data_IF_204937501722
#
_entry.id   IF_204937501722
#
_cell.length_a   1.000
_cell.length_b   1.000
_cell.length_c   1.000
_cell.angle_alpha   90.00
_cell.angle_beta   90.00
_cell.angle_gamma   90.00
#
_symmetry.space_group_name_H-M   'P 1'
#
loop_
_entity.id
_entity.type
_entity.pdbx_description
1 polymer ?
#
# COMPACT_ATOMS: atom_id res chain seq x y z
N UNK A 1 -11.29 -20.51 -0.26
CA UNK A 1 -10.35 -20.54 0.72
C UNK A 1 -9.44 -19.47 1.06
N UNK A 2 -10.15 -18.14 1.19
CA UNK A 2 -9.38 -16.74 1.00
C UNK A 2 -8.64 -17.08 2.21
N UNK A 3 -7.19 -16.82 1.74
CA UNK A 3 -5.94 -16.88 2.52
C UNK A 3 -6.05 -15.17 3.00
N UNK A 4 -7.05 -14.76 3.63
CA UNK A 4 -7.16 -13.66 4.60
C UNK A 4 -6.53 -14.24 6.18
N UNK A 5 -5.20 -13.85 4.93
CA UNK A 5 -3.72 -13.89 6.55
C UNK A 5 -4.38 -12.72 7.76
N UNK A 6 -4.00 -13.87 8.41
CA UNK A 6 -4.30 -13.06 10.60
C UNK A 6 -3.41 -11.47 10.28
N UNK A 7 -3.68 -10.72 9.40
CA UNK A 7 -2.78 -9.44 9.75
C UNK A 7 -3.91 -8.98 9.53
N UNK A 8 -4.31 -7.93 10.43
CA UNK A 8 -5.25 -6.52 10.36
C UNK A 8 -4.65 -5.24 9.60
N UNK A 9 -5.13 -5.72 8.69
CA UNK A 9 -4.81 -4.62 7.38
C UNK A 9 -5.07 -3.33 7.61
N UNK A 10 -6.48 -2.95 8.31
CA UNK A 10 -6.60 -1.96 9.07
C UNK A 10 -5.91 -1.38 9.89
N UNK A 11 -5.74 -1.95 11.26
CA UNK A 11 -4.80 -1.72 11.75
C UNK A 11 -3.26 -1.22 10.90
N UNK A 12 -3.01 -2.26 10.51
CA UNK A 12 -1.72 -1.78 9.51
C UNK A 12 -1.62 -0.30 8.74
N UNK A 13 -2.91 0.02 8.39
CA UNK A 13 -2.91 0.87 7.39
C UNK A 13 -3.04 2.51 8.77
N UNK A 14 -3.53 2.51 9.67
CA UNK A 14 -3.83 3.25 10.93
C UNK A 14 -2.44 3.43 11.39
N UNK A 15 -1.38 2.32 10.83
CA UNK A 15 0.05 3.09 11.88
C UNK A 15 0.84 4.09 10.98
N UNK A 16 1.54 4.98 10.99
CA UNK A 16 2.57 5.73 10.75
C UNK A 16 3.11 5.50 9.71
N UNK A 17 3.79 3.36 10.03
CA UNK A 17 4.20 3.37 9.54
C UNK A 17 3.90 3.25 7.52
N UNK A 18 2.64 2.91 7.49
CA UNK A 18 2.06 2.94 6.08
C UNK A 18 2.16 4.44 4.98
N UNK A 19 2.31 5.56 6.10
CA UNK A 19 2.62 6.70 5.25
C UNK A 19 1.26 7.08 5.58
N UNK A 20 1.31 8.41 4.85
CA UNK A 20 -0.04 9.55 5.39
C UNK A 20 -1.08 9.88 4.38
N UNK A 21 -1.04 9.64 3.09
CA UNK A 21 -0.79 10.52 2.05
C UNK A 21 -1.14 9.00 0.60
N UNK A 22 -2.01 9.02 0.10
CA UNK A 22 -2.58 8.26 -1.43
C UNK A 22 -3.21 7.32 -1.02
N UNK A 23 -2.93 6.43 -1.74
CA UNK A 23 -4.41 4.54 -1.92
C UNK A 23 -3.66 3.67 -0.63
N UNK A 24 -3.91 3.04 -0.14
CA UNK A 24 -3.27 1.93 0.53
C UNK A 24 -2.89 0.67 -0.38
N UNK A 25 -1.57 0.28 -0.69
CA UNK A 25 -0.94 -1.14 -1.36
C UNK A 25 -0.34 -2.13 -0.56
N UNK A 26 -0.78 -3.39 -0.72
CA UNK A 26 0.09 -4.38 0.04
C UNK A 26 1.49 -4.33 -0.51
N UNK A 27 2.46 -4.28 -0.32
CA UNK A 27 3.78 -4.04 -0.59
C UNK A 27 4.69 -4.44 -0.15
N UNK A 28 5.74 -5.59 -0.86
CA UNK A 28 6.79 -6.10 -0.10
C UNK A 28 8.26 -5.36 -0.27
N UNK A 29 8.64 -5.70 1.04
CA UNK A 29 10.11 -4.84 1.16
C UNK A 29 11.41 -6.21 0.35
N UNK A 30 11.64 -5.16 -0.94
CA UNK A 30 12.75 -5.87 -1.49
C UNK A 30 14.27 -6.53 -1.05
N UNK A 31 14.35 -6.35 0.62
CA UNK A 31 15.73 -5.78 0.93
C UNK A 31 15.63 -7.44 2.17
N UNK A 32 14.32 -7.30 2.91
CA UNK A 32 13.61 -8.36 3.80
C UNK A 32 13.10 -8.95 3.30
N UNK A 33 11.65 -9.03 2.17
CA UNK A 33 10.88 -9.45 2.09
C UNK A 33 9.66 -9.22 3.03
N UNK A 34 9.82 -8.53 3.40
CA UNK A 34 8.33 -8.19 4.59
C UNK A 34 7.43 -7.32 4.05
N UNK A 35 5.94 -8.20 4.16
CA UNK A 35 5.03 -7.89 3.46
C UNK A 35 4.21 -6.59 4.54
N UNK A 36 3.86 -5.39 3.87
CA UNK A 36 3.25 -4.51 4.47
C UNK A 36 2.63 -3.41 4.12
N UNK A 37 1.38 -2.95 4.70
CA UNK A 37 0.68 -2.07 4.13
C UNK A 37 1.28 -1.11 3.78
N UNK A 38 1.20 -0.20 2.76
CA UNK A 38 1.68 1.42 2.27
C UNK A 38 0.87 2.02 1.48
N UNK A 39 0.64 3.67 2.03
CA UNK A 39 0.29 4.45 1.38
C UNK A 39 0.67 4.98 0.68
N UNK A 40 0.66 5.34 -0.94
CA UNK A 40 1.83 5.60 -1.58
C UNK A 40 0.80 6.76 -3.01
N UNK A 41 1.24 7.70 -3.10
CA UNK A 41 0.34 8.28 -4.00
C UNK A 41 0.49 7.92 -5.25
N UNK A 42 -0.02 8.03 -6.50
CA UNK A 42 0.28 7.70 -7.85
C UNK A 42 1.28 7.77 -8.49
N UNK A 43 1.69 9.59 -8.12
CA UNK A 43 3.25 10.08 -8.27
C UNK A 43 4.34 9.02 -8.36
N UNK A 44 4.42 8.48 -7.34
CA UNK A 44 5.31 7.66 -6.58
C UNK A 44 5.59 6.43 -7.39
N UNK A 45 4.67 5.93 -7.77
CA UNK A 45 4.46 4.49 -8.18
C UNK A 45 3.88 5.16 -10.33
N UNK A 46 4.49 5.67 -10.53
CA UNK A 46 4.24 6.13 -11.82
C UNK A 46 2.79 6.26 -13.06
N UNK A 47 2.23 6.93 -11.65
CA UNK A 47 0.75 7.11 -12.56
C UNK A 47 0.12 8.60 -12.31
N UNK A 48 -0.79 8.60 -12.94
CA UNK A 48 -1.51 10.06 -12.98
C UNK A 48 -2.10 10.38 -12.14
N UNK A 49 -2.21 11.56 -11.40
CA UNK A 49 -2.58 11.83 -9.91
C UNK A 49 -4.27 11.61 -10.50
N UNK A 50 -4.66 11.86 -11.29
CA UNK A 50 -6.34 12.06 -11.59
C UNK A 50 -7.18 9.98 -11.54
N UNK A 51 -5.59 9.47 -11.53
CA UNK A 51 -6.44 7.90 -11.82
C UNK A 51 -7.27 7.49 -10.41
N UNK A 52 -8.05 6.36 -10.63
CA UNK A 52 -9.31 6.56 -9.78
C UNK A 52 -8.17 4.88 -9.40
N UNK A 53 -7.85 5.07 -7.65
CA UNK A 53 -6.96 3.74 -7.21
C UNK A 53 -7.66 2.33 -6.76
N UNK A 54 -9.00 2.17 -7.17
CA UNK A 54 -9.89 1.15 -7.18
C UNK A 54 -9.69 0.40 -8.38
N UNK A 55 -9.46 1.91 -9.67
CA UNK A 55 -9.30 0.67 -10.81
C UNK A 55 -7.70 0.44 -11.09
N UNK A 56 -6.90 0.48 -10.10
CA UNK A 56 -5.50 0.28 -10.48
C UNK A 56 -5.44 -1.18 -10.46
N UNK A 57 -4.52 -1.82 -11.18
CA UNK A 57 -3.58 -3.04 -11.33
C UNK A 57 -2.19 -2.56 -10.97
N UNK A 58 -2.30 -3.78 -9.78
CA UNK A 58 -0.63 -3.96 -9.55
C UNK A 58 0.18 -4.01 -10.31
N UNK A 59 -0.17 -4.67 -11.55
CA UNK A 59 0.96 -4.80 -12.83
C UNK A 59 1.05 -3.32 -13.17
N UNK A 60 0.62 -2.30 -13.18
CA UNK A 60 0.71 -1.03 -13.83
C UNK A 60 1.41 0.16 -13.09
N UNK A 61 1.95 -0.70 -11.54
CA UNK A 61 2.85 -0.20 -10.43
C UNK A 61 4.37 -0.27 -10.33
N UNK A 62 5.00 0.70 -10.52
CA UNK A 62 6.06 0.85 -10.35
C UNK A 62 6.64 0.57 -8.80
N UNK A 63 8.39 0.05 -8.67
CA UNK A 63 8.40 0.18 -7.28
C UNK A 63 8.64 1.49 -6.95
N UNK A 64 8.23 1.76 -5.71
CA UNK A 64 8.42 2.88 -4.74
C UNK A 64 9.84 2.65 -3.52
N UNK A 65 9.98 3.88 -3.03
CA UNK A 65 11.10 3.98 -2.00
C UNK A 65 10.58 4.37 -0.84
N UNK A 66 10.40 3.58 0.46
CA UNK A 66 9.69 3.68 1.78
C UNK A 66 10.85 3.30 2.61
N UNK A 67 10.31 3.56 3.53
CA UNK A 67 11.61 3.53 5.22
C UNK A 67 10.02 2.07 5.16
N UNK A 68 11.95 0.75 5.50
CA UNK A 68 11.15 -0.59 6.46
C UNK A 68 11.42 -0.22 7.71
N UNK A 69 10.73 -0.56 8.63
CA UNK A 69 11.11 -0.77 9.67
C UNK A 69 11.84 -2.08 10.30
N UNK A 70 11.18 -2.54 10.07
CA UNK A 70 12.42 -4.37 9.83
C UNK A 70 14.19 -3.99 9.12
N UNK A 71 14.00 -3.38 7.85
CA UNK A 71 15.45 -2.99 8.37
C UNK A 71 16.41 -1.63 8.19
N UNK A 72 15.25 -1.05 9.23
CA UNK A 72 15.68 0.49 9.89
C UNK A 72 16.68 1.31 8.74
N UNK A 73 15.94 1.28 7.42
CA UNK A 73 16.07 2.27 6.38
C UNK A 73 15.03 2.22 5.51
N UNK A 74 15.62 3.46 4.85
CA UNK A 74 15.00 3.44 3.05
C UNK A 74 15.15 2.75 2.14
N UNK A 75 13.93 1.91 1.92
CA UNK A 75 14.36 0.71 0.92
C UNK A 75 13.49 0.38 -0.33
N UNK A 76 13.84 0.01 -1.56
CA UNK A 76 12.47 -0.18 -2.75
C UNK A 76 11.48 -1.25 -2.14
N UNK A 77 10.43 -0.78 -2.43
CA UNK A 77 9.03 -2.04 -2.40
C UNK A 77 8.41 -1.77 -3.53
N UNK A 78 7.96 -3.05 -3.38
CA UNK A 78 7.12 -3.57 -4.89
C UNK A 78 5.65 -3.63 -4.45
N UNK A 79 4.89 -3.20 -4.91
CA UNK A 79 3.51 -3.37 -4.55
C UNK A 79 3.05 -4.52 -5.41
N UNK A 80 2.44 -5.48 -4.64
CA UNK A 80 1.98 -6.48 -4.73
C UNK A 80 0.04 -7.07 -4.80
N UNK A 81 0.11 -5.87 -3.55
CA UNK A 81 -1.91 -5.68 -4.06
C UNK A 81 -2.54 -4.35 -3.88
N UNK A 82 -3.56 -3.78 -4.76
CA UNK A 82 -3.65 -2.72 -4.43
C UNK A 82 -5.36 -2.96 -3.47
N UNK A 83 -5.03 -2.18 -2.00
CA UNK A 83 -6.22 -2.48 -1.18
C UNK A 83 -7.48 -1.94 -1.18
N UNK A 84 -8.16 -2.25 -2.26
CA UNK A 84 -9.60 -1.53 -3.08
C UNK A 84 -10.82 -1.31 -1.75
N UNK A 85 -10.58 -2.89 -1.22
CA UNK A 85 -11.51 -2.40 -0.09
C UNK A 85 -11.44 -1.92 1.04
N UNK A 86 -9.89 -1.36 1.04
CA UNK A 86 -9.89 -0.46 2.31
C UNK A 86 -10.43 0.79 2.07
N UNK A 87 -9.62 1.23 0.61
CA UNK A 87 -10.35 2.13 0.07
C UNK A 87 -12.01 2.79 0.15
N UNK A 88 -12.32 1.85 -0.23
CA UNK A 88 -13.87 1.71 0.01
C UNK A 88 -14.19 1.86 1.24
N UNK A 89 -13.85 1.09 2.09
CA UNK A 89 -14.62 1.31 3.57
C UNK A 89 -13.92 2.73 4.20
N UNK A 90 -13.00 3.39 4.16
CA UNK A 90 -12.72 4.42 4.16
C UNK A 90 -13.36 5.99 3.50
N UNK A 91 -13.80 5.52 2.49
CA UNK A 91 -14.71 6.32 1.48
C UNK A 91 -16.42 6.46 2.54
N UNK A 92 -16.45 5.12 2.94
CA UNK A 92 -18.22 4.61 3.59
C UNK A 92 -17.79 5.24 4.49
N UNK A 93 -16.76 4.99 5.44
CA UNK A 93 -16.46 6.05 6.86
C UNK A 93 -16.81 7.60 7.03
N UNK A 94 -16.06 8.28 5.66
CA UNK A 94 -16.53 9.33 6.09
C UNK A 94 -17.76 10.28 5.60
N UNK A 95 -18.83 9.40 5.13
CA UNK A 95 -20.12 9.46 4.76
C UNK A 95 -21.35 9.44 6.25
#
# INVERSE_FOLDING_TARGET
MSVETDRDLNAELASPKSGFQGFPVDAICTGCQHVHVKQVRPEDVGQSIEIDPVTLDTDALTSFKHICYRCGSATWWNPTAVLSGLIETQRSAEE
#
